data_IF_497919595720
#
_entry.id   IF_497919595720
#
_cell.length_a   1.000
_cell.length_b   1.000
_cell.length_c   1.000
_cell.angle_alpha   90.00
_cell.angle_beta   90.00
_cell.angle_gamma   90.00
#
_symmetry.space_group_name_H-M   'P 1'
#
loop_
_entity.id
_entity.type
_entity.pdbx_description
1 polymer ?
#
# COMPACT_ATOMS: atom_id res chain seq x y z
N UNK A 1 7.43 7.67 -9.77
CA UNK A 1 6.72 7.35 -8.87
C UNK A 1 5.76 6.22 -8.78
N UNK A 2 5.69 5.17 -7.77
CA UNK A 2 4.80 4.33 -7.45
C UNK A 2 3.16 4.86 -6.64
N UNK A 3 2.27 4.89 -7.43
CA UNK A 3 1.03 5.20 -6.61
C UNK A 3 0.23 3.39 -6.12
N UNK A 4 1.04 1.85 -6.36
CA UNK A 4 0.43 1.23 -6.62
C UNK A 4 -0.58 0.67 -5.35
N UNK A 5 -0.68 1.86 -3.64
CA UNK A 5 -1.14 1.81 -2.69
C UNK A 5 -1.62 3.26 -2.51
N UNK A 6 -1.65 3.73 -3.00
CA UNK A 6 -1.74 5.67 -2.95
C UNK A 6 -2.79 5.84 -3.81
N UNK A 7 -2.83 5.59 -5.04
CA UNK A 7 -3.95 6.03 -5.78
C UNK A 7 -5.20 5.57 -5.41
N UNK A 8 -6.80 6.33 -5.36
CA UNK A 8 -7.58 6.02 -5.23
C UNK A 8 -7.72 5.81 -3.45
N UNK A 9 -6.71 6.10 -2.75
CA UNK A 9 -6.70 5.84 -0.82
C UNK A 9 -5.67 7.00 -0.33
N UNK A 10 -5.15 7.62 -0.91
CA UNK A 10 -4.37 8.58 0.08
C UNK A 10 -4.50 9.99 -0.42
N UNK A 11 -4.62 11.10 -0.16
CA UNK A 11 -4.63 12.26 -0.18
C UNK A 11 -6.47 12.56 0.47
N UNK A 12 -6.93 13.94 0.07
CA UNK A 12 -8.11 14.74 0.32
C UNK A 12 -9.09 14.47 -0.74
N UNK A 13 -8.50 13.82 -1.57
CA UNK A 13 -9.75 13.15 -2.89
C UNK A 13 -9.14 11.89 -3.41
N UNK A 14 -7.92 11.21 -2.58
CA UNK A 14 -7.86 10.25 -3.49
C UNK A 14 -6.69 10.13 -4.82
N UNK A 15 -6.25 11.11 -4.63
CA UNK A 15 -5.62 11.05 -5.76
C UNK A 15 -4.14 10.79 -5.53
N UNK A 16 -3.47 10.12 -4.37
CA UNK A 16 -2.19 9.85 -4.08
C UNK A 16 -1.45 10.66 -3.16
N UNK A 17 -0.22 10.22 -3.25
CA UNK A 17 1.04 10.88 -2.61
C UNK A 17 1.08 12.38 -3.27
N UNK A 18 1.25 12.53 -4.66
CA UNK A 18 1.08 13.60 -5.60
C UNK A 18 0.25 14.57 -4.79
N UNK A 19 -1.07 14.81 -4.54
CA UNK A 19 -1.75 15.08 -3.93
C UNK A 19 -1.54 15.58 -2.42
N UNK A 20 -0.99 14.30 -1.59
CA UNK A 20 -0.71 14.50 -0.12
C UNK A 20 0.45 15.54 -0.08
N UNK A 21 1.32 15.52 -0.74
CA UNK A 21 3.04 15.95 -1.04
C UNK A 21 2.73 17.75 -1.93
N UNK A 22 1.48 17.66 -2.02
CA UNK A 22 1.25 18.81 -3.06
C UNK A 22 2.46 19.42 -3.97
N UNK A 23 2.59 17.53 -4.86
CA UNK A 23 3.79 17.98 -6.37
C UNK A 23 2.92 17.54 -6.96
N UNK A 24 2.90 18.61 -8.10
CA UNK A 24 2.32 18.74 -9.54
C UNK A 24 3.25 17.14 -10.34
N UNK A 25 1.83 16.54 -10.39
CA UNK A 25 2.03 15.29 -11.27
C UNK A 25 2.93 15.83 -12.32
N UNK A 26 2.67 16.87 -13.07
CA UNK A 26 3.62 16.56 -14.44
C UNK A 26 5.05 17.22 -14.04
N UNK A 27 5.36 17.67 -12.68
CA UNK A 27 6.83 17.22 -12.29
C UNK A 27 7.22 15.82 -12.26
N UNK A 28 6.69 15.13 -12.46
CA UNK A 28 6.97 13.32 -12.03
C UNK A 28 6.84 12.83 -13.75
N UNK A 29 7.93 12.31 -14.15
CA UNK A 29 8.22 11.84 -15.32
C UNK A 29 7.35 10.56 -15.20
N UNK A 30 7.06 9.71 -14.69
CA UNK A 30 6.54 8.29 -14.86
C UNK A 30 5.74 7.97 -13.72
N UNK A 31 4.01 8.24 -13.57
CA UNK A 31 3.59 7.40 -12.59
C UNK A 31 2.84 6.11 -12.63
N UNK A 32 3.35 5.41 -12.08
CA UNK A 32 2.56 3.58 -12.18
C UNK A 32 1.52 3.40 -11.11
N UNK A 33 0.52 2.96 -11.51
CA UNK A 33 -0.03 2.42 -10.34
C UNK A 33 -0.80 0.96 -10.41
N UNK A 34 -1.61 0.48 -9.66
CA UNK A 34 -2.03 -1.06 -9.52
C UNK A 34 -3.40 -0.72 -9.11
N UNK A 35 -4.40 -1.06 -10.51
CA UNK A 35 -6.12 -1.40 -10.48
C UNK A 35 -7.17 -2.50 -9.54
N UNK A 36 -5.38 -3.14 -9.07
CA UNK A 36 -6.79 -4.19 -8.06
C UNK A 36 -7.04 -4.20 -6.49
N UNK A 37 -5.99 -2.85 -6.16
CA UNK A 37 -6.74 -2.41 -4.59
C UNK A 37 -7.43 -1.52 -4.41
N UNK A 38 -7.41 0.30 -5.05
CA UNK A 38 -8.69 0.92 -4.81
C UNK A 38 -9.49 1.04 -6.04
N UNK A 39 -9.42 0.34 -7.28
CA UNK A 39 -10.15 0.60 -8.06
C UNK A 39 -10.70 -0.63 -8.27
N UNK A 40 -10.71 -1.80 -7.38
CA UNK A 40 -11.25 -3.10 -7.41
C UNK A 40 -11.35 -3.83 -8.77
N UNK A 41 -10.32 -3.87 -9.34
CA UNK A 41 -10.09 -4.60 -10.86
C UNK A 41 -9.12 -5.15 -10.80
N UNK A 42 -8.41 -5.68 -12.20
CA UNK A 42 -7.16 -6.17 -12.02
C UNK A 42 -6.09 -5.59 -13.14
N UNK A 43 -4.84 -5.78 -13.20
CA UNK A 43 -3.75 -4.89 -13.93
C UNK A 43 -3.24 -3.65 -13.47
N UNK A 44 -2.83 -2.80 -14.10
CA UNK A 44 -2.07 -1.63 -13.93
C UNK A 44 -1.96 -0.63 -14.83
N UNK A 45 -1.58 0.96 -14.35
CA UNK A 45 -1.25 1.82 -15.61
C UNK A 45 -0.18 2.24 -15.35
N UNK A 46 0.16 3.13 -16.21
CA UNK A 46 1.62 3.42 -16.54
C UNK A 46 1.42 5.46 -17.09
N UNK A 47 1.46 5.82 -16.59
CA UNK A 47 0.91 7.67 -17.20
C UNK A 47 2.30 8.15 -16.62
N UNK A 48 2.18 9.31 -17.97
CA UNK A 48 3.52 9.86 -18.24
C UNK A 48 3.32 10.44 -19.78
N UNK A 49 3.90 11.72 -20.25
CA UNK A 49 4.33 12.49 -21.08
C UNK A 49 3.66 11.30 -22.84
N UNK A 50 3.40 11.97 -23.48
CA UNK A 50 2.93 10.90 -24.75
C UNK A 50 4.37 10.53 -25.18
N UNK A 51 5.45 11.06 -25.11
CA UNK A 51 6.50 10.72 -25.83
C UNK A 51 7.32 9.46 -25.49
N UNK A 52 7.05 9.41 -23.62
CA UNK A 52 7.76 8.03 -22.64
C UNK A 52 6.45 6.78 -23.28
N UNK A 53 5.47 6.91 -22.96
CA UNK A 53 4.44 6.29 -23.27
C UNK A 53 4.48 5.66 -24.66
N UNK A 54 4.87 6.09 -25.40
CA UNK A 54 4.87 5.42 -27.09
C UNK A 54 6.09 4.74 -27.04
N UNK A 55 7.04 5.14 -26.47
CA UNK A 55 8.37 4.64 -26.11
C UNK A 55 8.19 3.05 -25.62
N UNK A 56 7.72 3.34 -24.52
CA UNK A 56 7.20 1.77 -23.57
C UNK A 56 6.53 1.13 -24.45
N UNK A 57 5.31 1.57 -25.34
CA UNK A 57 4.83 0.77 -26.49
C UNK A 57 5.54 -0.31 -27.38
N UNK A 58 6.76 0.46 -27.73
CA UNK A 58 7.76 0.09 -28.46
C UNK A 58 9.06 -1.07 -27.79
N UNK A 59 9.24 -0.63 -27.23
CA UNK A 59 10.43 -1.12 -25.75
C UNK A 59 10.17 -1.78 -24.99
N UNK A 60 9.30 -1.07 -24.37
CA UNK A 60 9.20 -2.04 -23.31
C UNK A 60 8.72 -3.74 -23.43
N UNK A 61 9.74 -4.25 -22.78
CA UNK A 61 9.52 -5.63 -22.85
C UNK A 61 8.45 -6.23 -22.03
N UNK A 62 8.18 -5.93 -21.11
CA UNK A 62 6.66 -6.59 -20.53
C UNK A 62 5.39 -5.93 -21.44
N UNK A 63 5.53 -5.03 -21.69
CA UNK A 63 4.25 -4.69 -22.73
C UNK A 63 4.26 -5.15 -24.35
N UNK A 64 5.52 -5.37 -24.24
CA UNK A 64 5.48 -6.33 -26.25
C UNK A 64 5.37 -7.57 -26.19
N UNK A 65 5.72 -8.32 -25.03
CA UNK A 65 5.52 -9.65 -24.89
C UNK A 65 4.78 -9.76 -24.51
N UNK A 66 3.79 -9.04 -23.37
CA UNK A 66 2.66 -9.70 -22.67
C UNK A 66 1.20 -9.12 -23.91
N UNK A 67 0.22 -9.51 -23.27
CA UNK A 67 -1.56 -9.21 -23.83
C UNK A 67 -1.73 -7.77 -23.10
N UNK A 68 -2.41 -7.45 -23.70
CA UNK A 68 -2.78 -5.66 -22.94
C UNK A 68 -4.51 -6.14 -22.55
N UNK A 69 -4.23 -5.13 -21.42
CA UNK A 69 -5.76 -5.69 -20.47
C UNK A 69 -6.89 -5.57 -20.95
N UNK A 70 -8.08 -6.76 -20.58
CA UNK A 70 -9.19 -7.00 -21.46
C UNK A 70 -10.28 -5.09 -20.84
N UNK A 71 -10.83 -5.39 -21.85
CA UNK A 71 -11.57 -4.07 -21.84
C UNK A 71 -12.48 -3.84 -20.98
N UNK A 72 -13.01 -4.90 -20.16
CA UNK A 72 -14.07 -5.10 -19.26
C UNK A 72 -13.27 -4.67 -17.53
N UNK A 73 -11.83 -5.48 -18.02
CA UNK A 73 -11.02 -4.80 -16.53
C UNK A 73 -10.79 -3.11 -17.34
N UNK A 74 -10.54 -2.95 -17.66
CA UNK A 74 -10.29 -1.12 -18.28
C UNK A 74 -11.73 -0.43 -18.11
N UNK A 75 -12.97 -0.71 -18.52
CA UNK A 75 -14.01 -0.04 -18.15
C UNK A 75 -14.63 -0.09 -16.72
N UNK A 76 -14.42 -1.49 -15.72
CA UNK A 76 -14.61 -1.73 -14.98
C UNK A 76 -13.50 -0.65 -13.47
N UNK A 77 -12.37 -0.09 -13.69
CA UNK A 77 -11.82 0.61 -13.13
C UNK A 77 -12.18 2.32 -13.41
N UNK A 78 -12.31 2.35 -14.89
CA UNK A 78 -12.80 3.69 -15.11
C UNK A 78 -14.34 3.88 -14.91
N UNK A 79 -15.09 2.89 -14.20
CA UNK A 79 -16.29 2.94 -13.50
C UNK A 79 -16.03 3.19 -11.75
N UNK A 80 -15.06 2.61 -11.47
CA UNK A 80 -14.56 2.73 -10.62
C UNK A 80 -14.26 4.09 -9.82
N UNK A 81 -13.72 4.64 -10.63
CA UNK A 81 -12.80 6.24 -10.64
C UNK A 81 -13.62 7.17 -10.66
N UNK A 82 -14.78 7.13 -11.10
CA UNK A 82 -16.34 7.78 -11.33
C UNK A 82 -17.21 7.53 -9.82
N UNK A 83 -17.25 6.81 -9.60
CA UNK A 83 -17.69 6.29 -8.34
C UNK A 83 -17.00 6.84 -7.11
N UNK A 84 -15.71 6.57 -6.95
CA UNK A 84 -14.98 7.41 -5.99
C UNK A 84 -14.93 8.85 -6.57
N UNK A 85 -14.86 9.41 -7.52
CA UNK A 85 -15.29 10.93 -7.91
C UNK A 85 -16.38 11.57 -7.31
N UNK A 86 -17.82 10.77 -7.41
CA UNK A 86 -18.87 11.55 -7.26
C UNK A 86 -19.10 11.26 -5.50
N UNK A 87 -18.40 10.50 -4.83
CA UNK A 87 -18.32 9.86 -3.19
C UNK A 87 -17.27 10.42 -2.57
N UNK A 88 -16.54 11.74 -2.50
CA UNK A 88 -15.55 12.14 -1.46
C UNK A 88 -15.89 12.01 0.11
N UNK A 89 -16.77 11.23 0.15
CA UNK A 89 -16.91 11.12 1.79
C UNK A 89 -16.73 9.74 2.10
N UNK A 90 -16.46 9.12 1.20
CA UNK A 90 -15.35 7.38 1.26
C UNK A 90 -14.27 7.90 2.00
N UNK A 91 -13.13 9.05 1.36
CA UNK A 91 -11.85 9.29 2.05
C UNK A 91 -12.16 9.86 3.16
N UNK A 92 -13.22 10.79 3.39
CA UNK A 92 -13.18 11.01 4.83
C UNK A 92 -13.36 10.13 5.93
N UNK A 93 -14.02 9.29 5.45
CA UNK A 93 -14.53 7.77 6.52
C UNK A 93 -13.37 7.17 6.66
N UNK A 94 -12.63 6.59 5.69
CA UNK A 94 -11.26 6.06 5.56
C UNK A 94 -10.26 6.42 6.17
N UNK A 95 -10.47 7.79 6.33
CA UNK A 95 -9.21 8.33 7.10
C UNK A 95 -9.29 8.29 8.60
N UNK A 96 -10.78 8.81 8.64
CA UNK A 96 -10.86 8.16 10.18
C UNK A 96 -11.35 7.00 11.21
N UNK A 97 -11.42 6.04 9.85
CA UNK A 97 -11.31 4.60 10.48
C UNK A 97 -9.48 4.59 10.70
N UNK A 98 -8.91 5.19 10.21
CA UNK A 98 -7.34 5.21 10.15
C UNK A 98 -7.02 6.00 11.63
N UNK A 99 -7.47 6.86 11.80
CA UNK A 99 -7.19 7.67 12.61
C UNK A 99 -7.20 6.72 14.30
N UNK A 100 -8.54 6.19 14.38
CA UNK A 100 -9.00 5.25 15.63
C UNK A 100 -8.46 4.19 15.30
N UNK A 101 -8.29 3.84 14.46
CA UNK A 101 -7.49 2.30 14.45
C UNK A 101 -5.53 2.81 15.52
N UNK A 102 -5.21 4.34 14.80
CA UNK A 102 -3.94 4.21 15.42
C UNK A 102 -3.97 4.93 16.63
N UNK A 103 -5.35 5.82 17.17
CA UNK A 103 -5.36 6.06 18.15
C UNK A 103 -5.25 4.94 19.38
N UNK A 104 -5.58 3.52 19.26
CA UNK A 104 -6.37 2.73 19.86
C UNK A 104 -5.10 1.86 19.80
N UNK A 105 -4.26 2.00 19.01
CA UNK A 105 -2.50 1.03 18.77
C UNK A 105 -1.07 1.97 19.40
N UNK A 106 -1.87 3.38 19.88
CA UNK A 106 -0.69 4.40 20.19
C UNK A 106 -0.23 4.22 22.07
N UNK A 107 -1.17 3.35 22.79
CA UNK A 107 -0.95 3.54 23.99
C UNK A 107 -0.26 2.05 24.42
N UNK A 108 0.09 0.96 23.44
CA UNK A 108 0.79 -0.31 23.22
C UNK A 108 2.10 0.16 23.17
N UNK A 109 2.85 -0.34 24.37
CA UNK A 109 4.69 0.56 24.12
C UNK A 109 5.62 -0.61 24.09
N UNK A 110 4.89 -1.78 23.33
CA UNK A 110 5.66 -2.86 23.38
C UNK A 110 5.57 -2.82 21.53
N UNK A 111 4.71 -1.95 20.91
CA UNK A 111 4.78 -1.74 19.15
C UNK A 111 5.73 -0.58 18.76
N UNK A 112 5.88 -0.84 17.09
CA UNK A 112 6.11 0.37 16.46
C UNK A 112 5.40 0.26 15.38
N UNK A 113 4.87 1.42 15.17
CA UNK A 113 4.02 1.56 13.96
C UNK A 113 4.98 2.73 12.51
N UNK A 114 5.89 2.24 12.03
CA UNK A 114 6.46 2.66 11.11
C UNK A 114 5.94 2.94 9.95
N UNK A 115 4.39 3.10 9.48
CA UNK A 115 3.38 3.16 8.24
C UNK A 115 3.54 4.77 8.82
N UNK A 116 3.75 5.44 7.55
CA UNK A 116 2.90 6.87 7.55
C UNK A 116 1.81 6.90 8.38
N UNK A 117 1.13 8.26 8.70
CA UNK A 117 -0.04 8.67 9.67
C UNK A 117 -1.49 8.14 8.79
N UNK A 118 -1.08 8.54 7.19
CA UNK A 118 -2.03 8.90 6.69
C UNK A 118 -2.95 7.34 6.03
N UNK A 119 -1.13 6.22 5.87
CA UNK A 119 -1.23 4.92 5.32
C UNK A 119 -2.95 3.78 6.12
N UNK A 120 -3.55 3.61 4.97
CA UNK A 120 -4.73 2.88 5.53
C UNK A 120 -4.02 1.35 5.68
N UNK A 121 -2.75 0.93 5.34
CA UNK A 121 -2.12 0.09 5.37
C UNK A 121 -1.13 0.29 6.79
N UNK A 122 -1.34 -0.42 7.67
CA UNK A 122 -1.01 -0.21 9.14
C UNK A 122 0.32 -1.22 9.33
N UNK A 123 1.38 -1.04 9.82
CA UNK A 123 2.01 -2.20 9.57
C UNK A 123 2.48 -1.80 11.67
N UNK A 124 2.46 -3.12 12.03
CA UNK A 124 2.85 -3.36 13.80
C UNK A 124 3.94 -4.04 13.82
N UNK A 125 4.83 -3.58 13.97
CA UNK A 125 6.24 -4.36 14.90
C UNK A 125 6.38 -3.92 15.94
N UNK A 126 6.65 -5.64 16.58
CA UNK A 126 7.45 -5.57 18.04
C UNK A 126 8.65 -4.60 18.49
N UNK A 127 8.30 -4.11 19.27
CA UNK A 127 9.58 -2.89 20.08
C UNK A 127 10.73 -3.89 21.12
N UNK A 128 11.37 -4.80 20.28
CA UNK A 128 12.31 -5.27 20.88
C UNK A 128 13.21 -4.22 21.25
N UNK A 129 13.23 -4.31 23.36
CA UNK A 129 14.27 -3.30 23.63
C UNK A 129 15.69 -3.50 23.30
N UNK A 130 15.95 -4.99 22.72
CA UNK A 130 17.18 -5.50 22.59
C UNK A 130 17.45 -6.22 21.32
N UNK A 131 17.97 -6.53 20.93
CA UNK A 131 18.83 -7.46 19.47
C UNK A 131 18.69 -8.97 20.43
N UNK A 132 17.90 -9.17 21.53
CA UNK A 132 17.83 -10.18 21.53
C UNK A 132 17.03 -11.38 21.52
N UNK A 133 15.85 -10.65 20.54
CA UNK A 133 14.69 -11.45 19.92
C UNK A 133 15.53 -11.68 18.37
N UNK A 134 15.56 -12.85 18.29
CA UNK A 134 15.66 -13.71 16.66
C UNK A 134 14.79 -13.25 15.61
N UNK A 135 14.56 -12.78 14.85
CA UNK A 135 13.90 -13.12 13.73
C UNK A 135 12.55 -13.80 13.54
N UNK A 136 13.13 -15.26 14.01
CA UNK A 136 12.57 -16.52 13.87
C UNK A 136 11.66 -16.44 15.26
N UNK A 137 11.59 -15.87 16.36
CA UNK A 137 11.10 -15.50 17.74
C UNK A 137 10.27 -14.64 17.23
N UNK A 138 10.45 -13.29 17.01
CA UNK A 138 9.68 -12.44 16.08
C UNK A 138 8.07 -13.24 15.24
N UNK A 139 8.86 -13.75 14.35
CA UNK A 139 7.58 -14.18 13.82
C UNK A 139 6.55 -15.80 14.28
N UNK A 140 7.60 -16.29 15.23
CA UNK A 140 6.57 -17.11 15.83
C UNK A 140 5.42 -16.43 16.68
N UNK A 141 5.95 -15.53 17.44
CA UNK A 141 4.84 -14.08 18.25
C UNK A 141 3.72 -13.50 17.44
N UNK A 142 3.69 -13.11 16.62
CA UNK A 142 3.18 -12.60 15.20
C UNK A 142 2.45 -13.71 14.95
N UNK A 143 2.37 -14.66 14.54
CA UNK A 143 1.80 -15.78 14.11
C UNK A 143 1.11 -16.43 15.26
N UNK A 144 1.18 -16.24 16.20
CA UNK A 144 0.25 -16.69 17.50
C UNK A 144 -0.51 -14.97 17.33
N UNK A 145 -0.18 -13.93 17.63
CA UNK A 145 -1.07 -12.33 17.66
C UNK A 145 -2.16 -12.62 16.45
N UNK A 146 -1.83 -12.96 15.23
CA UNK A 146 -2.24 -13.55 13.85
C UNK A 146 -3.44 -14.41 14.17
N UNK A 147 -3.54 -15.72 14.92
CA UNK A 147 -3.82 -16.15 15.12
C UNK A 147 -5.01 -15.92 16.27
N UNK A 148 -5.29 -15.43 17.36
CA UNK A 148 -5.61 -15.13 17.91
C UNK A 148 -6.75 -14.07 17.99
N UNK A 149 -6.36 -13.02 17.29
CA UNK A 149 -6.87 -12.40 16.17
C UNK A 149 -7.96 -12.57 15.44
N UNK A 150 -7.71 -13.37 14.68
CA UNK A 150 -8.55 -14.60 13.41
C UNK A 150 -9.72 -15.05 14.66
N UNK A 151 -9.63 -15.55 15.74
CA UNK A 151 -10.42 -16.59 16.77
C UNK A 151 -11.65 -15.69 17.48
N UNK A 152 -10.69 -14.18 17.32
CA UNK A 152 -11.96 -12.94 17.72
C UNK A 152 -12.37 -12.50 16.39
N UNK A 153 -12.48 -12.90 15.11
CA UNK A 153 -13.01 -12.57 14.28
C UNK A 153 -12.31 -11.23 13.12
N UNK A 154 -11.43 -10.71 13.85
CA UNK A 154 -10.22 -10.04 13.14
C UNK A 154 -9.09 -10.56 12.15
N UNK A 155 -8.99 -10.00 11.39
CA UNK A 155 -8.33 -10.42 10.08
C UNK A 155 -7.27 -9.49 9.84
N UNK A 156 -6.41 -10.26 10.27
CA UNK A 156 -4.86 -9.44 10.43
C UNK A 156 -3.71 -10.38 9.22
N UNK A 157 -2.95 -10.12 8.63
CA UNK A 157 -2.03 -10.75 8.33
C UNK A 157 -0.45 -10.57 8.36
N UNK A 158 0.71 -11.60 8.17
CA UNK A 158 2.28 -11.22 8.26
C UNK A 158 2.59 -10.29 7.10
N UNK A 159 3.61 -9.46 7.31
CA UNK A 159 4.35 -9.40 6.07
C UNK A 159 5.82 -10.24 5.90
N UNK A 160 5.89 -11.06 5.00
CA UNK A 160 6.69 -11.99 5.08
C UNK A 160 8.04 -11.04 5.25
N UNK A 161 9.31 -11.20 5.89
CA UNK A 161 10.62 -10.87 5.62
C UNK A 161 10.96 -11.49 4.52
N UNK A 162 10.96 -10.73 3.41
CA UNK A 162 11.48 -11.32 2.19
C UNK A 162 13.05 -10.71 2.22
N UNK A 163 14.27 -11.52 2.38
CA UNK A 163 15.41 -11.22 2.36
C UNK A 163 16.23 -10.29 1.34
N UNK A 164 16.02 -9.16 1.06
CA UNK A 164 16.62 -8.18 0.04
C UNK A 164 17.64 -8.53 -1.00
N UNK A 165 17.43 -8.77 -2.15
CA UNK A 165 19.02 -8.68 -3.22
C UNK A 165 19.81 -8.60 -2.76
N UNK A 166 19.95 -7.07 -2.03
CA UNK A 166 20.76 -6.36 -1.52
C UNK A 166 20.46 -5.64 0.04
N UNK A 167 21.45 -6.87 0.84
CA UNK A 167 21.22 -6.85 2.72
C UNK A 167 21.82 -5.32 3.04
N UNK A 168 22.10 -3.92 1.89
CA UNK A 168 22.50 -3.12 2.80
C UNK A 168 21.05 -2.02 2.88
N UNK A 169 20.06 -2.75 1.99
CA UNK A 169 18.60 -2.14 2.14
C UNK A 169 18.07 -2.87 3.22
N UNK A 170 18.31 -3.46 3.64
CA UNK A 170 17.39 -4.77 4.74
C UNK A 170 17.92 -3.93 5.94
N UNK A 171 18.47 -2.67 6.39
CA UNK A 171 18.89 -2.14 7.43
C UNK A 171 17.47 -1.23 8.01
N UNK A 172 16.62 -1.18 6.75
CA UNK A 172 15.57 -0.32 7.63
C UNK A 172 14.19 -0.56 8.43
N UNK A 173 13.43 0.01 9.07
CA UNK A 173 12.50 -0.56 9.68
C UNK A 173 11.70 -1.48 8.87
N UNK A 174 11.58 -1.60 7.51
CA UNK A 174 10.98 -2.28 6.84
C UNK A 174 11.16 -3.98 6.28
N UNK A 175 12.41 -4.09 6.89
CA UNK A 175 12.95 -5.31 7.15
C UNK A 175 12.68 -6.14 8.17
N UNK A 176 12.17 -5.63 9.24
CA UNK A 176 11.50 -6.16 10.14
C UNK A 176 10.07 -7.04 9.86
N UNK A 177 10.12 -8.58 10.49
CA UNK A 177 8.81 -9.05 10.72
C UNK A 177 7.86 -8.02 10.97
N UNK A 178 6.33 -8.03 10.45
CA UNK A 178 5.54 -6.72 11.26
C UNK A 178 3.92 -7.47 10.48
N UNK A 179 3.15 -7.17 11.81
CA UNK A 179 1.72 -7.44 11.58
C UNK A 179 1.30 -6.69 10.21
N UNK A 180 0.16 -6.73 9.59
CA UNK A 180 -0.13 -5.76 8.12
C UNK A 180 -1.64 -5.82 8.47
N UNK A 181 -2.06 -4.27 8.79
CA UNK A 181 -3.69 -4.43 9.27
C UNK A 181 -4.41 -3.40 8.12
N UNK A 182 -5.14 -4.19 7.27
CA UNK A 182 -6.01 -3.62 6.49
C UNK A 182 -6.88 -2.53 6.75
N UNK A 183 -6.91 -1.33 6.72
CA UNK A 183 -8.45 -0.80 7.24
C UNK A 183 -9.33 -0.19 6.17
N UNK A 184 -10.38 -0.29 6.25
CA UNK A 184 -11.42 -0.02 5.38
C UNK A 184 -12.58 0.66 5.42
#
# INVERSE_FOLDING_TARGET
LDESYSAGVIGATGRGLTELQKVDPDDVDIIVGNLAVAFATAGGFCASTQEIVKHQRINGLSYVFSAAMPVMLANGSTVAMKLLDANPSVYDKLHENVSILRKALDPITSIIIPSAPESPLVHVQIKSKRDDMDASAQKELLTKIERLALNQGVWITQTPHLPSIRPQLDQGPWARPSLRIAVT
#
